data_IF_504365339144
#
_entry.id   IF_504365339144
#
_cell.length_a   1.000
_cell.length_b   1.000
_cell.length_c   1.000
_cell.angle_alpha   90.00
_cell.angle_beta   90.00
_cell.angle_gamma   90.00
#
_symmetry.space_group_name_H-M   'P 1'
#
loop_
_entity.id
_entity.type
_entity.pdbx_description
1 polymer ?
#
# COMPACT_ATOMS: atom_id res chain seq x y z
N UNK A 1 -27.92 -12.03 -25.39
CA UNK A 1 -27.95 -12.90 -25.11
C UNK A 1 -26.61 -13.03 -24.25
N UNK A 2 -25.04 -12.53 -24.71
CA UNK A 2 -23.84 -12.42 -24.56
C UNK A 2 -23.51 -11.92 -22.84
N UNK A 3 -24.32 -10.41 -23.19
CA UNK A 3 -24.12 -9.99 -21.89
C UNK A 3 -24.94 -10.42 -20.66
N UNK A 4 -26.07 -11.24 -21.02
CA UNK A 4 -26.69 -11.44 -19.54
C UNK A 4 -26.16 -12.86 -19.49
N UNK A 5 -25.42 -13.82 -20.10
CA UNK A 5 -24.32 -14.90 -20.10
C UNK A 5 -23.17 -14.14 -19.06
N UNK A 6 -22.96 -12.75 -19.52
CA UNK A 6 -21.63 -12.44 -18.48
C UNK A 6 -21.75 -12.44 -17.38
N UNK A 7 -23.30 -11.41 -17.30
CA UNK A 7 -23.64 -11.44 -15.83
C UNK A 7 -23.71 -12.25 -15.00
N UNK A 8 -24.52 -13.19 -15.36
CA UNK A 8 -24.51 -15.01 -14.69
C UNK A 8 -23.03 -15.31 -14.50
N UNK A 9 -22.65 -15.39 -15.16
CA UNK A 9 -21.23 -16.10 -14.79
C UNK A 9 -20.14 -15.60 -13.45
N UNK A 10 -20.59 -13.89 -13.70
CA UNK A 10 -19.73 -13.39 -13.06
C UNK A 10 -20.72 -12.83 -11.60
N UNK A 11 -21.87 -13.51 -11.34
CA UNK A 11 -22.57 -13.71 -10.00
C UNK A 11 -22.17 -15.05 -9.49
N UNK A 12 -22.25 -16.00 -10.68
CA UNK A 12 -21.52 -17.44 -10.22
C UNK A 12 -20.25 -17.02 -9.94
N UNK A 13 -19.26 -16.67 -10.20
CA UNK A 13 -17.98 -16.48 -9.91
C UNK A 13 -18.01 -15.81 -8.44
N UNK A 14 -18.68 -14.62 -8.37
CA UNK A 14 -18.35 -13.86 -6.98
C UNK A 14 -19.02 -14.96 -5.75
N UNK A 15 -20.41 -15.91 -6.32
CA UNK A 15 -20.96 -17.34 -5.04
C UNK A 15 -19.71 -17.86 -4.72
N UNK A 16 -19.00 -18.34 -5.57
CA UNK A 16 -17.63 -19.06 -5.50
C UNK A 16 -16.65 -18.72 -4.77
N UNK A 17 -16.34 -17.20 -5.25
CA UNK A 17 -15.25 -16.44 -4.16
C UNK A 17 -15.85 -16.22 -2.88
N UNK A 18 -16.75 -16.29 -2.73
CA UNK A 18 -17.31 -16.05 -1.42
C UNK A 18 -17.27 -17.17 -0.58
N UNK A 19 -17.63 -18.50 -0.96
CA UNK A 19 -17.54 -19.64 0.10
C UNK A 19 -16.55 -20.18 0.91
N UNK A 20 -15.49 -19.28 0.57
CA UNK A 20 -13.84 -19.58 0.54
C UNK A 20 -13.23 -18.40 1.67
N UNK A 21 -13.99 -17.17 1.62
CA UNK A 21 -13.37 -16.10 1.95
C UNK A 21 -13.20 -16.09 3.22
N UNK A 22 -13.85 -16.27 4.49
CA UNK A 22 -13.64 -16.55 6.18
C UNK A 22 -13.15 -18.26 6.29
N UNK A 23 -12.17 -18.67 5.28
CA UNK A 23 -11.84 -20.06 5.66
C UNK A 23 -10.51 -20.25 6.21
N UNK A 24 -10.01 -19.42 6.03
CA UNK A 24 -8.99 -19.17 6.85
C UNK A 24 -8.63 -18.08 8.20
N UNK A 25 -8.98 -18.43 9.13
CA UNK A 25 -8.72 -17.91 10.90
C UNK A 25 -7.41 -17.97 11.49
N UNK A 26 -6.88 -16.54 10.89
CA UNK A 26 -5.19 -16.81 11.13
C UNK A 26 -4.86 -16.85 12.66
N UNK A 27 -4.01 -17.08 13.19
CA UNK A 27 -3.37 -16.09 14.54
C UNK A 27 -3.56 -15.11 14.11
N UNK A 28 -3.05 -14.55 13.16
CA UNK A 28 -2.77 -13.11 12.29
C UNK A 28 -1.45 -12.91 13.24
N UNK A 29 -0.14 -13.53 13.41
CA UNK A 29 0.76 -13.46 13.84
C UNK A 29 1.12 -12.26 14.78
N UNK A 30 0.11 -12.55 15.91
CA UNK A 30 -0.08 -11.27 16.98
C UNK A 30 -1.00 -10.54 16.73
N UNK A 31 -1.40 -9.83 15.60
CA UNK A 31 -1.86 -8.52 14.93
C UNK A 31 -3.45 -8.67 15.64
N UNK A 32 -3.59 -7.29 16.13
CA UNK A 32 -5.11 -7.65 16.75
C UNK A 32 -5.72 -5.83 15.86
N UNK A 33 -6.67 -6.12 15.57
CA UNK A 33 -7.64 -4.90 15.20
C UNK A 33 -8.31 -4.30 16.67
N UNK A 34 -8.35 -2.89 16.82
CA UNK A 34 -8.17 -1.82 18.00
C UNK A 34 -9.71 -2.15 17.81
N UNK A 35 -10.19 -2.02 16.71
CA UNK A 35 -12.16 -1.56 16.69
C UNK A 35 -12.51 -2.26 15.45
N UNK A 36 -14.12 -2.65 15.77
CA UNK A 36 -14.69 -3.06 14.50
C UNK A 36 -15.45 -1.92 13.77
N UNK A 37 -15.21 -0.94 14.26
CA UNK A 37 -14.91 0.39 13.05
C UNK A 37 -13.82 0.74 12.34
N UNK A 38 -14.22 1.10 11.42
CA UNK A 38 -12.71 2.25 10.82
C UNK A 38 -12.13 3.50 11.53
N UNK A 39 -11.16 3.40 12.11
CA UNK A 39 -10.72 4.48 12.50
C UNK A 39 -10.66 5.92 11.81
N UNK A 40 -10.26 5.49 10.76
CA UNK A 40 -11.06 6.93 9.51
C UNK A 40 -11.85 6.56 8.31
N UNK A 41 -12.43 7.31 7.76
CA UNK A 41 -13.35 7.44 6.92
C UNK A 41 -14.95 7.54 7.07
N UNK A 42 -15.69 7.62 6.37
CA UNK A 42 -17.16 7.00 7.02
C UNK A 42 -18.16 7.55 5.68
N UNK A 43 -19.16 7.85 5.77
CA UNK A 43 -20.39 7.88 4.73
C UNK A 43 -20.12 9.94 4.62
N UNK A 44 -19.32 10.51 5.63
CA UNK A 44 -19.35 12.20 5.71
C UNK A 44 -17.91 12.95 4.70
N UNK A 45 -16.96 12.00 5.17
CA UNK A 45 -15.61 12.11 4.83
C UNK A 45 -15.12 11.31 3.12
N UNK A 46 -15.87 10.64 3.04
CA UNK A 46 -15.96 9.49 1.99
C UNK A 46 -15.32 8.36 1.67
N UNK A 47 -14.86 8.00 0.77
CA UNK A 47 -14.17 6.74 0.71
C UNK A 47 -12.10 7.47 0.82
N UNK A 48 -11.93 6.76 1.73
CA UNK A 48 -10.19 6.89 1.86
C UNK A 48 -9.37 5.27 1.70
N UNK A 49 -8.12 5.44 0.98
CA UNK A 49 -7.40 4.29 0.45
C UNK A 49 -5.99 4.62 0.36
N UNK A 50 -4.81 3.87 0.45
CA UNK A 50 -3.76 3.76 0.47
C UNK A 50 -3.27 4.87 1.63
N UNK A 51 -3.24 4.49 2.76
CA UNK A 51 -2.62 4.99 3.66
C UNK A 51 -1.15 4.75 3.46
N UNK A 52 -0.29 5.89 4.18
CA UNK A 52 1.03 5.81 4.48
C UNK A 52 1.10 6.50 5.96
N UNK A 53 1.98 6.17 6.80
CA UNK A 53 2.40 6.98 8.11
C UNK A 53 4.16 6.87 8.08
N UNK A 54 4.19 8.53 9.32
CA UNK A 54 5.64 8.33 9.37
C UNK A 54 5.21 9.40 10.83
N UNK A 55 6.34 9.35 11.29
CA UNK A 55 6.64 9.98 12.49
C UNK A 55 7.31 11.14 12.16
N UNK A 56 6.83 12.32 13.20
CA UNK A 56 7.81 13.60 13.44
C UNK A 56 7.47 13.64 14.72
N UNK A 57 8.74 14.06 14.74
CA UNK A 57 8.83 14.44 16.62
C UNK A 57 7.76 13.61 17.38
N UNK A 58 7.01 13.45 17.67
CA UNK A 58 6.02 12.90 18.66
C UNK A 58 4.40 13.20 17.86
N UNK A 59 4.65 13.34 16.75
CA UNK A 59 3.32 13.52 15.92
C UNK A 59 3.35 12.46 14.98
N UNK A 60 2.31 11.57 14.88
CA UNK A 60 1.84 10.63 13.13
C UNK A 60 1.15 11.65 12.38
N UNK A 61 1.82 11.33 11.17
CA UNK A 61 1.29 11.56 10.22
C UNK A 61 0.82 10.42 9.24
N UNK A 62 -0.22 10.79 8.66
CA UNK A 62 -0.78 9.81 7.75
C UNK A 62 -1.23 10.79 6.42
N UNK A 63 -0.69 10.07 5.40
CA UNK A 63 -1.29 10.93 4.17
C UNK A 63 -1.84 9.47 3.96
N UNK A 64 -3.24 10.33 3.00
CA UNK A 64 -4.00 8.87 2.52
C UNK A 64 -4.30 9.71 1.23
N UNK A 65 -5.29 8.75 0.32
CA UNK A 65 -6.02 9.45 -1.18
C UNK A 65 -6.96 9.10 -0.75
N UNK A 66 -7.89 10.62 -0.70
CA UNK A 66 -9.16 10.92 -1.02
C UNK A 66 -9.75 10.81 -2.19
N UNK A 67 -11.32 9.57 -2.40
CA UNK A 67 -11.69 9.57 -3.97
C UNK A 67 -12.48 10.72 -3.53
N UNK A 68 -13.28 11.00 -3.11
CA UNK A 68 -14.23 12.43 -2.65
C UNK A 68 -13.68 13.88 -3.02
N UNK A 69 -12.23 14.54 -2.35
CA UNK A 69 -11.55 15.35 -2.81
C UNK A 69 -10.40 15.03 -4.51
N UNK A 70 -10.39 13.99 -4.78
CA UNK A 70 -9.81 13.38 -5.73
C UNK A 70 -8.13 13.60 -5.81
N UNK A 71 -7.40 13.71 -4.52
CA UNK A 71 -6.03 14.31 -3.79
C UNK A 71 -5.38 13.33 -3.19
N UNK A 72 -4.32 13.37 -2.44
CA UNK A 72 -3.50 13.10 -1.51
C UNK A 72 -3.79 14.38 0.06
N UNK A 73 -4.24 14.22 0.97
CA UNK A 73 -4.57 14.25 2.06
C UNK A 73 -3.71 13.97 2.82
N UNK A 74 -3.45 14.71 4.12
CA UNK A 74 -2.58 14.58 5.55
C UNK A 74 -3.37 14.91 6.76
N UNK A 75 -3.62 13.78 7.24
CA UNK A 75 -4.11 14.24 8.86
C UNK A 75 -3.09 13.61 10.19
N UNK A 76 -3.31 14.17 11.37
CA UNK A 76 -2.08 14.14 12.69
C UNK A 76 -2.93 13.75 12.96
N UNK A 77 -2.16 12.47 14.21
CA UNK A 77 -3.00 11.96 15.18
C UNK A 77 -1.11 11.87 16.41
N UNK A 78 -2.01 11.87 17.81
CA UNK A 78 -1.07 11.50 18.77
C UNK A 78 -0.65 9.89 19.21
N UNK A 79 -1.94 8.96 18.90
CA UNK A 79 -2.47 7.63 19.15
C UNK A 79 -2.37 6.72 18.40
N UNK A 80 -2.77 7.52 17.05
CA UNK A 80 -2.79 6.85 15.67
C UNK A 80 -4.33 6.43 15.39
N UNK A 81 -5.64 6.83 16.52
CA UNK A 81 -6.67 6.22 16.54
C UNK A 81 -7.46 7.60 16.54
N UNK A 82 -7.24 8.63 16.89
CA UNK A 82 -8.01 9.74 17.20
C UNK A 82 -6.83 10.66 15.80
N UNK A 83 -8.06 11.41 14.51
CA UNK A 83 -7.28 12.35 14.03
C UNK A 83 -7.42 13.60 13.70
N UNK A 84 -6.59 14.34 13.29
CA UNK A 84 -7.13 15.94 12.98
C UNK A 84 -8.24 16.34 11.52
N UNK A 85 -8.77 17.35 11.07
CA UNK A 85 -9.07 17.45 10.37
C UNK A 85 -7.96 17.37 9.02
N UNK A 86 -8.57 16.79 7.75
CA UNK A 86 -7.61 16.70 6.84
C UNK A 86 -7.16 18.20 6.01
N UNK A 87 -5.95 17.98 5.68
CA UNK A 87 -5.29 18.95 4.74
C UNK A 87 -4.80 17.97 3.47
N UNK A 88 -5.34 19.18 2.32
CA UNK A 88 -5.11 18.79 0.99
C UNK A 88 -3.45 18.65 0.81
N UNK A 89 -2.85 18.04 0.51
CA UNK A 89 -1.28 17.98 0.01
C UNK A 89 -0.77 18.10 -1.46
N UNK A 90 -1.33 17.34 -2.57
CA UNK A 90 -1.45 17.23 -4.01
C UNK A 90 -2.28 16.52 -4.40
N UNK A 91 -2.65 17.56 -5.77
CA UNK A 91 -3.92 17.11 -6.77
C UNK A 91 -3.39 16.64 -7.67
N UNK A 92 -4.12 16.02 -8.47
CA UNK A 92 -3.95 15.35 -9.82
C UNK A 92 -3.68 17.09 -11.04
N UNK A 93 -3.28 17.05 -12.24
CA UNK A 93 -2.80 17.66 -13.13
C UNK A 93 -3.90 16.98 -14.44
N UNK A 94 -5.00 17.81 -14.92
CA UNK A 94 -5.66 17.41 -15.71
C UNK A 94 -4.94 17.19 -17.35
N UNK A 95 -5.48 16.41 -17.78
CA UNK A 95 -4.92 15.94 -19.19
C UNK A 95 -3.30 15.75 -19.33
N UNK A 96 -2.52 15.39 -18.07
CA UNK A 96 -1.63 15.00 -17.56
C UNK A 96 -1.48 13.49 -17.45
N UNK A 97 -0.28 12.59 -17.66
CA UNK A 97 0.02 11.43 -16.87
C UNK A 97 -0.47 11.55 -15.24
N UNK A 98 -0.33 12.30 -14.48
CA UNK A 98 -0.99 12.49 -13.03
C UNK A 98 -2.04 13.27 -12.96
N UNK A 99 -3.43 12.90 -14.09
CA UNK A 99 -4.69 13.15 -13.70
C UNK A 99 -5.32 12.99 -12.66
N UNK A 100 -5.21 11.49 -12.25
CA UNK A 100 -4.83 11.30 -10.67
C UNK A 100 -4.12 11.13 -9.58
N UNK A 101 -4.40 11.46 -8.63
CA UNK A 101 -2.56 11.10 -7.72
C UNK A 101 -3.21 9.92 -6.36
N UNK A 102 -2.36 9.42 -6.24
CA UNK A 102 -2.76 8.75 -5.02
C UNK A 102 -1.60 7.87 -4.85
N UNK A 103 -1.80 6.69 -3.91
CA UNK A 103 -0.79 6.11 -3.38
C UNK A 103 0.88 6.83 -2.83
N UNK A 104 0.68 7.89 -1.79
CA UNK A 104 2.08 8.15 -1.61
C UNK A 104 2.83 7.12 -0.56
N UNK A 105 4.03 7.39 -0.82
CA UNK A 105 5.31 6.88 -0.04
C UNK A 105 6.19 8.35 0.52
N UNK A 106 6.58 8.33 1.78
CA UNK A 106 7.20 9.79 2.29
C UNK A 106 8.38 9.38 2.76
N UNK A 107 9.12 10.07 2.83
CA UNK A 107 10.66 10.07 3.65
C UNK A 107 10.66 11.20 4.28
N UNK A 108 10.87 11.44 5.32
CA UNK A 108 11.25 12.84 6.13
C UNK A 108 13.11 12.38 6.44
N UNK A 109 14.05 13.35 5.60
CA UNK A 109 15.26 13.11 5.76
C UNK A 109 15.63 14.31 5.63
N UNK A 110 17.12 14.91 5.92
CA UNK A 110 17.24 16.09 6.26
C UNK A 110 16.26 17.26 6.36
N UNK A 111 15.76 17.50 6.82
CA UNK A 111 14.42 18.47 7.12
C UNK A 111 13.81 18.65 6.05
N UNK A 112 13.99 17.63 5.07
CA UNK A 112 12.54 17.64 3.50
C UNK A 112 12.17 16.71 3.48
N UNK A 113 10.52 16.55 3.73
CA UNK A 113 10.01 15.38 2.64
C UNK A 113 9.43 15.27 1.68
N UNK A 114 10.10 13.81 1.26
CA UNK A 114 10.33 13.40 0.19
C UNK A 114 8.83 12.35 0.18
N UNK A 115 8.15 12.87 -1.46
CA UNK A 115 6.92 11.91 -1.69
C UNK A 115 7.73 11.24 -2.78
N UNK A 116 7.18 10.19 -3.08
CA UNK A 116 7.25 9.10 -3.98
C UNK A 116 5.56 9.27 -4.31
N UNK A 117 4.55 9.19 -5.65
CA UNK A 117 3.16 8.99 -5.61
C UNK A 117 3.26 8.50 -7.07
N UNK A 118 1.84 7.84 -7.07
CA UNK A 118 1.28 7.24 -7.97
C UNK A 118 0.41 8.49 -8.71
N UNK A 119 0.94 8.80 -9.86
CA UNK A 119 0.46 9.56 -11.03
C UNK A 119 -0.61 8.37 -12.35
N UNK A 120 -1.75 8.63 -12.09
CA UNK A 120 -2.85 7.55 -13.08
C UNK A 120 -3.51 8.52 -14.06
N UNK A 121 -3.67 7.82 -15.59
CA UNK A 121 -4.61 8.50 -16.23
C UNK A 121 -5.04 7.20 -17.24
N UNK A 122 -6.34 7.19 -17.75
CA UNK A 122 -6.84 5.80 -18.23
C UNK A 122 -6.27 4.67 -18.08
N UNK A 123 -6.30 4.22 -16.39
CA UNK A 123 -6.03 3.19 -16.10
C UNK A 123 -4.66 2.86 -15.67
N UNK A 124 -3.51 3.45 -16.40
CA UNK A 124 -2.50 3.49 -16.64
C UNK A 124 -1.29 4.34 -15.48
N UNK A 125 -0.61 3.44 -14.54
CA UNK A 125 0.21 4.21 -13.24
C UNK A 125 1.49 4.39 -13.71
N UNK A 126 1.97 5.66 -13.41
CA UNK A 126 3.30 6.02 -13.01
C UNK A 126 3.72 6.66 -11.87
N UNK A 127 5.48 6.35 -11.20
CA UNK A 127 5.20 7.09 -10.21
C UNK A 127 6.28 8.53 -10.43
N UNK A 128 5.48 9.29 -9.78
CA UNK A 128 6.44 10.78 -9.51
C UNK A 128 7.56 11.35 -8.28
N UNK A 129 7.55 12.39 -8.28
CA UNK A 129 8.57 12.61 -7.15
C UNK A 129 8.21 14.41 -6.59
N UNK A 130 8.15 14.74 -5.43
CA UNK A 130 7.44 15.77 -4.90
C UNK A 130 8.23 15.90 -3.97
N UNK A 131 8.59 16.96 -3.01
CA UNK A 131 9.47 17.60 -2.10
C UNK A 131 8.67 19.00 -1.10
N UNK A 132 8.37 18.36 0.28
CA UNK A 132 8.37 19.82 0.91
C UNK A 132 9.07 20.19 1.51
N UNK A 133 8.86 20.94 2.55
CA UNK A 133 9.76 21.40 4.03
C UNK A 133 8.85 21.44 4.98
N UNK A 134 7.62 21.65 4.90
CA UNK A 134 6.52 21.37 5.99
C UNK A 134 5.94 20.32 6.26
N UNK A 135 5.66 19.08 5.02
CA UNK A 135 5.25 17.94 4.41
C UNK A 135 4.03 18.56 4.10
N UNK A 136 3.31 19.65 3.76
CA UNK A 136 1.61 19.96 3.48
C UNK A 136 2.24 20.54 2.00
N UNK A 137 2.59 21.32 2.04
CA UNK A 137 2.73 22.28 0.69
C UNK A 137 4.21 21.69 -0.51
N UNK A 138 3.61 20.30 -1.35
CA UNK A 138 4.77 19.43 -2.18
C UNK A 138 4.86 20.10 -3.38
N UNK A 139 6.19 20.26 -3.54
CA UNK A 139 6.56 21.04 -5.32
C UNK A 139 6.82 20.05 -6.04
N UNK A 140 6.26 19.64 -7.35
CA UNK A 140 6.88 18.30 -7.98
C UNK A 140 8.19 19.14 -8.62
N UNK A 141 9.21 17.81 -8.66
CA UNK A 141 10.26 18.16 -8.75
C UNK A 141 10.35 18.33 -10.88
N UNK A 142 9.68 17.18 -11.33
CA UNK A 142 9.63 17.41 -12.69
C UNK A 142 7.99 17.37 -13.23
N UNK A 143 7.54 17.38 -14.45
CA UNK A 143 6.41 17.34 -15.07
C UNK A 143 6.25 15.81 -15.53
N UNK A 144 7.30 15.02 -15.72
CA UNK A 144 8.00 13.68 -15.98
C UNK A 144 7.97 12.73 -14.91
N UNK A 145 7.41 11.41 -15.19
CA UNK A 145 7.54 10.84 -13.88
C UNK A 145 8.98 10.13 -14.01
N UNK A 146 9.16 9.66 -12.60
CA UNK A 146 10.88 9.15 -11.79
C UNK A 146 10.68 7.79 -12.12
N UNK A 147 9.76 6.84 -12.46
CA UNK A 147 9.57 5.63 -12.51
C UNK A 147 8.22 5.35 -13.59
N UNK A 148 8.74 4.66 -14.85
CA UNK A 148 7.29 3.79 -15.54
C UNK A 148 7.48 2.82 -15.65
N UNK A 149 7.06 1.56 -16.70
CA UNK A 149 7.04 0.50 -16.86
C UNK A 149 8.34 0.44 -18.26
N UNK A 150 9.53 0.01 -18.05
CA UNK A 150 10.01 -0.41 -19.49
C UNK A 150 10.58 -1.94 -19.14
N UNK A 151 10.03 -2.31 -18.32
CA UNK A 151 10.31 -3.95 -18.07
C UNK A 151 9.08 -5.03 -18.74
N UNK A 152 9.22 -6.28 -19.40
CA UNK A 152 8.04 -7.54 -19.66
C UNK A 152 7.32 -7.91 -18.25
N UNK A 153 8.00 -7.84 -17.46
CA UNK A 153 7.44 -8.11 -15.98
C UNK A 153 6.76 -7.11 -15.06
N UNK A 154 7.19 -5.96 -15.31
CA UNK A 154 5.68 -4.61 -15.15
C UNK A 154 4.77 -4.65 -15.91
N UNK A 155 4.55 -5.09 -16.84
CA UNK A 155 3.43 -4.84 -17.58
C UNK A 155 3.06 -3.39 -18.32
N UNK A 156 1.86 -2.77 -18.14
CA UNK A 156 1.80 -1.51 -18.19
C UNK A 156 1.98 -0.55 -17.22
N UNK A 157 1.94 -1.04 -16.15
CA UNK A 157 1.66 -0.18 -15.09
C UNK A 157 2.70 -0.20 -13.58
N UNK A 158 3.41 0.75 -13.11
CA UNK A 158 4.08 0.64 -12.32
C UNK A 158 3.25 1.73 -10.81
N UNK A 159 3.32 0.96 -9.18
CA UNK A 159 2.77 1.36 -8.49
C UNK A 159 2.92 1.18 -6.92
N UNK A 160 2.53 2.01 -5.98
CA UNK A 160 2.68 1.64 -4.82
C UNK A 160 4.12 1.83 -4.34
N UNK A 161 4.58 2.50 -4.74
CA UNK A 161 6.31 3.09 -4.10
C UNK A 161 6.28 2.67 -2.45
N UNK A 162 7.16 1.93 -1.81
CA UNK A 162 8.04 1.61 -0.46
C UNK A 162 9.05 2.07 -0.20
N UNK A 163 9.85 3.22 -0.23
CA UNK A 163 11.48 4.31 -0.11
C UNK A 163 11.88 3.67 1.03
N UNK A 164 13.36 3.38 1.08
CA UNK A 164 13.82 3.61 2.33
C UNK A 164 15.24 3.81 2.46
N UNK A 165 15.80 4.97 2.70
CA UNK A 165 17.11 5.41 3.00
C UNK A 165 18.06 4.43 3.91
N UNK A 166 18.80 4.00 2.46
CA UNK A 166 20.02 3.15 3.17
C UNK A 166 21.50 3.75 3.48
N UNK A 167 21.39 4.33 4.97
CA UNK A 167 22.81 4.62 5.59
C UNK A 167 23.88 4.16 5.02
N UNK A 168 23.98 2.76 4.93
CA UNK A 168 25.49 2.02 4.87
C UNK A 168 25.91 1.95 3.51
N UNK A 169 25.00 2.21 2.43
CA UNK A 169 25.05 2.38 0.79
C UNK A 169 24.38 3.54 0.37
N UNK A 170 24.46 5.04 1.53
CA UNK A 170 23.90 5.83 0.89
C UNK A 170 23.03 6.25 -0.24
N UNK A 171 21.80 5.50 -0.05
CA UNK A 171 21.35 5.54 -1.35
C UNK A 171 19.64 5.32 -0.97
N UNK A 172 18.94 5.41 -2.00
CA UNK A 172 17.20 4.88 -1.72
C UNK A 172 17.23 4.00 -2.22
N UNK A 173 16.30 2.89 -1.75
CA UNK A 173 15.57 1.31 -2.43
C UNK A 173 14.26 1.76 -2.34
N UNK A 174 13.73 1.31 -3.24
CA UNK A 174 12.67 1.34 -3.58
C UNK A 174 11.68 -0.11 -4.15
N UNK A 175 10.60 -0.42 -3.15
CA UNK A 175 10.21 -1.60 -3.66
C UNK A 175 8.85 -1.28 -3.81
N UNK A 176 8.34 -1.59 -5.02
CA UNK A 176 6.93 -0.80 -5.89
C UNK A 176 6.11 -1.94 -6.74
N UNK A 177 5.23 -2.12 -6.83
CA UNK A 177 3.79 -2.95 -7.51
C UNK A 177 4.31 -3.07 -8.73
N UNK A 178 3.94 -3.90 -9.68
CA UNK A 178 3.65 -3.94 -11.48
C UNK A 178 2.77 -4.57 -11.89
N UNK A 179 1.96 -4.32 -12.53
CA UNK A 179 1.14 -5.17 -13.14
C UNK A 179 0.15 -4.61 -14.67
N UNK A 180 -0.31 -5.22 -15.33
CA UNK A 180 -1.31 -4.79 -16.83
C UNK A 180 -2.04 -3.82 -16.53
N UNK A 181 -2.27 -3.72 -15.24
CA UNK A 181 -3.37 -2.11 -15.09
C UNK A 181 -3.12 -1.40 -13.68
N UNK A 182 -4.26 -0.96 -13.37
CA UNK A 182 -4.40 -0.24 -12.00
C UNK A 182 -4.40 -1.42 -10.74
N UNK A 183 -4.13 -2.52 -11.03
CA UNK A 183 -4.39 -3.81 -10.46
C UNK A 183 -2.82 -4.62 -10.62
N UNK A 184 -2.21 -4.52 -8.91
CA UNK A 184 -0.57 -4.97 -9.41
C UNK A 184 -0.77 -6.63 -9.68
N UNK A 185 0.66 -7.39 -9.95
CA UNK A 185 0.66 -8.74 -10.21
C UNK A 185 2.04 -8.80 -9.53
N UNK A 186 3.10 -8.07 -9.40
CA UNK A 186 4.24 -8.50 -8.59
C UNK A 186 4.81 -7.53 -7.83
N UNK A 187 5.76 -7.86 -7.40
CA UNK A 187 6.65 -6.44 -6.58
C UNK A 187 7.66 -6.44 -6.83
N UNK A 188 8.32 -5.54 -7.58
CA UNK A 188 9.95 -5.20 -8.26
C UNK A 188 10.71 -3.89 -7.50
N UNK A 189 12.18 -4.20 -7.52
CA UNK A 189 12.88 -3.32 -6.94
C UNK A 189 13.65 -2.53 -7.50
N UNK A 190 13.96 -1.23 -6.71
CA UNK A 190 15.13 -0.51 -7.76
C UNK A 190 16.19 0.38 -6.75
N UNK A 191 16.68 0.76 -7.62
CA UNK A 191 17.67 1.70 -6.39
C UNK A 191 18.48 3.08 -6.89
N UNK A 192 18.15 4.38 -5.94
CA UNK A 192 18.61 5.46 -6.85
C UNK A 192 19.85 6.32 -5.57
N UNK A 193 20.40 7.30 -6.26
CA UNK A 193 21.14 7.86 -5.46
C UNK A 193 20.43 9.42 -4.90
N UNK A 194 19.69 9.30 -5.66
CA UNK A 194 18.91 11.25 -6.27
C UNK A 194 17.52 11.13 -5.67
N UNK A 195 16.68 9.89 -5.60
CA UNK A 195 15.37 9.73 -5.52
C UNK A 195 14.95 9.37 -7.09
N UNK A 196 15.46 9.71 -7.65
CA UNK A 196 14.79 10.53 -9.02
C UNK A 196 15.13 9.73 -10.20
N UNK A 197 16.20 9.19 -10.61
CA UNK A 197 16.99 7.97 -11.18
C UNK A 197 17.30 6.91 -10.93
N UNK A 198 16.34 5.89 -11.04
CA UNK A 198 16.00 4.85 -10.79
C UNK A 198 17.11 3.49 -11.36
N UNK A 199 17.81 3.11 -10.78
CA UNK A 199 18.19 1.21 -11.01
C UNK A 199 17.31 0.07 -11.57
N UNK A 200 16.41 -0.33 -12.22
CA UNK A 200 15.68 -1.60 -11.75
C UNK A 200 16.62 -2.70 -11.31
N UNK A 201 15.88 -3.46 -10.70
CA UNK A 201 16.25 -5.06 -10.44
C UNK A 201 15.83 -5.69 -11.87
N UNK A 202 16.31 -6.66 -12.17
CA UNK A 202 16.05 -7.71 -13.31
C UNK A 202 14.86 -8.24 -13.69
N UNK A 203 14.45 -8.66 -12.30
CA UNK A 203 13.39 -9.44 -12.15
C UNK A 203 12.91 -9.03 -10.62
N UNK A 204 11.51 -9.37 -11.12
CA UNK A 204 10.69 -9.57 -9.46
C UNK A 204 11.16 -9.87 -8.16
N UNK A 205 11.01 -9.22 -6.96
CA UNK A 205 11.32 -9.61 -5.96
C UNK A 205 10.33 -10.49 -5.40
N UNK A 206 9.10 -10.24 -5.52
CA UNK A 206 8.30 -11.17 -4.80
C UNK A 206 7.06 -11.34 -6.48
N UNK A 207 6.70 -12.26 -6.03
CA UNK A 207 5.40 -12.92 -6.64
C UNK A 207 4.73 -13.66 -5.99
N UNK A 208 3.38 -14.17 -6.42
CA UNK A 208 2.56 -14.76 -6.24
C UNK A 208 3.00 -16.18 -5.83
N UNK A 209 3.04 -16.64 -4.72
CA UNK A 209 3.32 -17.78 -4.40
C UNK A 209 1.56 -19.43 -4.27
N UNK A 210 1.28 -20.13 -5.40
CA UNK A 210 0.41 -21.16 -4.80
C UNK A 210 0.23 -21.95 -3.97
N UNK A 211 1.52 -22.03 -2.98
CA UNK A 211 1.63 -22.71 -2.06
C UNK A 211 0.82 -21.84 -1.04
N UNK A 212 0.47 -20.83 -0.75
CA UNK A 212 -0.33 -20.47 0.40
C UNK A 212 -1.54 -19.46 -0.89
N UNK A 213 -2.53 -20.29 -0.41
CA UNK A 213 -3.93 -20.29 -1.21
C UNK A 213 -4.45 -18.55 -0.63
N UNK A 214 -4.22 -18.09 0.30
CA UNK A 214 -4.36 -16.52 0.14
C UNK A 214 -3.77 -15.45 -0.51
N UNK A 215 -2.21 -15.82 -1.46
CA UNK A 215 -2.20 -15.07 -2.21
C UNK A 215 -1.62 -15.88 -3.54
N UNK A 216 -2.10 -17.10 -4.00
CA UNK A 216 -2.09 -17.52 -5.01
C UNK A 216 -2.10 -17.26 -6.67
N UNK A 217 -2.73 -15.77 -6.61
CA UNK A 217 -3.19 -15.32 -7.97
C UNK A 217 -2.53 -13.91 -8.23
N UNK A 218 -2.09 -12.90 -7.25
CA UNK A 218 -0.89 -12.20 -7.08
C UNK A 218 -0.91 -11.48 -5.62
N UNK A 219 0.15 -10.61 -5.99
CA UNK A 219 0.79 -9.65 -5.07
C UNK A 219 1.64 -8.73 -5.25
N UNK A 220 1.17 -7.54 -4.33
CA UNK A 220 1.04 -5.96 -4.79
C UNK A 220 0.91 -5.22 -3.42
N UNK A 221 1.02 -3.76 -3.81
CA UNK A 221 1.02 -2.78 -2.84
C UNK A 221 1.99 -2.93 -1.25
N UNK A 222 2.93 -2.77 -1.12
CA UNK A 222 3.81 -3.29 0.15
C UNK A 222 4.10 -1.86 0.65
N UNK A 223 4.88 -2.38 2.22
CA UNK A 223 5.45 -1.36 2.91
C UNK A 223 6.38 -2.24 3.18
N UNK A 224 7.71 -1.92 3.90
CA UNK A 224 9.09 -2.72 3.59
C UNK A 224 9.34 -1.00 4.68
N UNK A 225 9.77 -2.37 6.37
CA UNK A 225 10.59 -1.66 7.33
C UNK A 225 11.89 -2.19 7.95
N UNK A 226 13.14 -1.28 8.15
CA UNK A 226 14.27 -1.92 8.61
C UNK A 226 13.79 -2.49 10.45
N UNK A 227 13.79 -3.55 10.63
CA UNK A 227 14.25 -3.97 12.41
C UNK A 227 15.49 -3.69 12.78
N UNK A 228 15.16 -3.30 14.28
CA UNK A 228 16.46 -3.29 15.28
C UNK A 228 17.44 -4.40 14.60
N UNK A 229 17.11 -5.44 14.37
CA UNK A 229 18.25 -6.34 14.02
C UNK A 229 18.50 -6.44 12.48
N UNK A 230 18.61 -5.34 11.67
CA UNK A 230 19.59 -4.99 10.76
C UNK A 230 18.61 -5.73 9.54
N UNK A 231 17.52 -6.59 9.68
CA UNK A 231 16.87 -7.38 8.38
C UNK A 231 15.44 -6.19 8.13
N UNK A 232 15.51 -6.57 7.22
CA UNK A 232 13.87 -6.14 6.55
C UNK A 232 12.75 -6.73 6.79
N UNK A 233 11.22 -6.23 7.08
CA UNK A 233 10.25 -7.19 6.63
C UNK A 233 9.43 -6.48 5.85
N UNK A 234 8.75 -6.82 4.95
CA UNK A 234 7.64 -6.39 3.52
C UNK A 234 6.44 -7.08 4.01
N UNK A 235 5.22 -5.79 4.70
CA UNK A 235 4.00 -6.18 4.50
C UNK A 235 3.48 -5.77 3.06
N UNK A 236 2.89 -6.85 2.51
CA UNK A 236 2.27 -6.70 1.22
C UNK A 236 0.83 -7.32 1.02
N UNK A 237 -0.07 -6.85 -0.24
CA UNK A 237 -1.07 -7.74 -0.55
C UNK A 237 -0.97 -9.05 -1.11
N UNK A 238 -1.57 -9.93 -0.38
CA UNK A 238 -2.03 -11.43 -0.79
C UNK A 238 -3.38 -11.17 -1.32
N UNK A 239 -3.21 -11.57 -3.14
CA UNK A 239 -4.33 -11.56 -3.72
C UNK A 239 -5.15 -13.56 -3.75
N UNK A 240 -6.27 -13.70 -2.89
CA UNK A 240 -6.64 -15.28 -3.42
C UNK A 240 -7.51 -15.00 -4.45
N UNK A 241 -7.81 -13.88 -4.79
CA UNK A 241 -8.56 -14.01 -5.98
C UNK A 241 -9.10 -12.42 -5.84
N UNK A 242 -10.18 -11.63 -7.25
CA UNK A 242 -10.07 -10.45 -7.70
C UNK A 242 -11.22 -10.09 -6.20
N UNK A 243 -11.56 -10.84 -5.76
CA UNK A 243 -12.85 -9.83 -4.70
C UNK A 243 -11.76 -10.31 -3.31
N UNK A 244 -10.83 -10.95 -3.16
CA UNK A 244 -10.55 -11.19 -1.65
C UNK A 244 -8.78 -11.12 -1.53
N UNK A 245 -8.56 -9.85 -1.11
CA UNK A 245 -7.10 -10.17 -0.56
C UNK A 245 -6.83 -9.53 1.19
N UNK A 246 -5.82 -9.93 1.20
CA UNK A 246 -5.29 -9.72 3.14
C UNK A 246 -4.25 -9.21 2.71
N UNK A 247 -3.96 -8.99 4.15
CA UNK A 247 -2.32 -8.29 4.24
C UNK A 247 -1.65 -9.83 4.69
N UNK A 248 -0.30 -10.11 4.01
CA UNK A 248 1.17 -10.81 3.95
C UNK A 248 2.12 -9.70 4.60
N UNK A 249 3.23 -10.81 5.46
CA UNK A 249 4.45 -10.45 5.28
C UNK A 249 5.68 -11.27 5.10
N UNK A 250 6.69 -10.95 4.18
CA UNK A 250 7.58 -11.59 3.99
C UNK A 250 8.89 -11.02 5.11
N UNK A 251 10.23 -11.70 5.19
CA UNK A 251 11.56 -11.53 6.24
C UNK A 251 12.62 -11.49 4.95
N UNK A 252 13.54 -10.29 5.24
CA UNK A 252 14.77 -10.63 4.13
C UNK A 252 15.67 -9.76 4.78
N UNK A 253 17.04 -10.44 4.58
CA UNK A 253 18.16 -9.81 4.84
C UNK A 253 18.99 -8.64 4.32
N UNK A 254 18.55 -9.13 2.28
CA UNK A 254 19.11 -7.72 2.20
C UNK A 254 18.21 -6.68 0.90
N UNK A 255 16.80 -6.98 0.77
CA UNK A 255 15.62 -6.70 0.62
C UNK A 255 15.42 -7.41 -0.98
N UNK A 256 16.02 -8.21 -1.36
CA UNK A 256 16.08 -9.07 -2.90
C UNK A 256 15.34 -10.76 -2.58
N UNK A 257 16.06 -10.80 -1.42
CA UNK A 257 15.55 -12.25 -1.29
C UNK A 257 14.50 -12.70 -0.54
N UNK A 258 12.89 -12.92 -0.49
CA UNK A 258 12.18 -12.34 0.46
C UNK A 258 11.62 -13.90 0.60
N UNK A 259 11.72 -14.23 2.42
CA UNK A 259 11.55 -15.53 2.72
C UNK A 259 9.64 -15.16 3.12
N UNK A 260 9.13 -16.23 3.11
CA UNK A 260 7.52 -16.35 3.72
C UNK A 260 7.69 -17.02 4.91
N UNK A 261 7.19 -16.88 6.08
CA UNK A 261 6.83 -17.88 6.95
C UNK A 261 5.46 -19.07 6.44
N UNK A 262 5.53 -19.93 7.44
CA UNK A 262 4.38 -21.24 6.91
C UNK A 262 3.00 -20.80 7.22
N UNK A 263 3.08 -19.91 7.86
CA UNK A 263 1.68 -18.22 7.93
C UNK A 263 2.04 -17.26 8.11
N UNK A 264 2.26 -16.63 6.64
CA UNK A 264 2.79 -15.03 6.98
C UNK A 264 1.11 -14.04 6.96
N UNK A 265 -0.18 -14.02 6.99
CA UNK A 265 -1.04 -14.00 7.26
C UNK A 265 -0.67 -12.82 8.52
N UNK A 266 -1.48 -11.27 8.04
CA UNK A 266 -1.38 -10.23 9.20
C UNK A 266 -2.77 -9.64 9.69
N UNK A 267 -3.42 -9.43 8.70
CA UNK A 267 -4.66 -8.28 8.77
C UNK A 267 -5.60 -9.83 7.32
N UNK A 268 -6.56 -10.36 8.32
CA UNK A 268 -7.93 -10.77 7.01
C UNK A 268 -9.09 -9.93 7.12
N UNK A 269 -10.12 -10.12 6.50
CA UNK A 269 -11.36 -9.66 6.06
C UNK A 269 -11.86 -9.97 6.96
N UNK A 270 -12.57 -9.18 8.44
CA UNK A 270 -13.84 -10.00 9.25
C UNK A 270 -15.67 -10.08 8.43
N UNK A 271 -15.91 -11.47 8.66
CA UNK A 271 -17.21 -11.42 8.44
C UNK A 271 -18.33 -10.68 9.46
N UNK A 272 -18.79 -9.52 8.42
CA UNK A 272 -19.94 -9.10 8.40
C UNK A 272 -19.55 -7.72 9.18
N UNK A 273 -18.18 -7.49 9.19
CA UNK A 273 -17.92 -6.00 9.06
C UNK A 273 -17.98 -5.36 7.41
N UNK A 274 -17.41 -4.24 8.13
CA UNK A 274 -17.23 -3.17 7.41
C UNK A 274 -15.23 -3.31 6.58
N UNK A 275 -14.81 -3.97 6.75
CA UNK A 275 -14.00 -4.49 6.17
C UNK A 275 -14.10 -6.02 5.31
N UNK A 276 -15.03 -6.58 5.27
CA UNK A 276 -15.56 -7.76 5.25
C UNK A 276 -15.45 -8.28 3.83
N UNK A 277 -14.71 -7.24 2.49
CA UNK A 277 -14.41 -8.21 1.28
C UNK A 277 -13.43 -8.15 0.86
N UNK A 278 -12.37 -7.10 1.64
CA UNK A 278 -11.13 -7.50 1.56
C UNK A 278 -9.84 -6.14 2.58
N UNK A 279 -8.98 -6.50 2.79
CA UNK A 279 -7.90 -5.78 3.41
C UNK A 279 -6.56 -5.57 2.94
N UNK A 280 -6.31 -4.68 2.59
CA UNK A 280 -5.28 -4.21 2.00
C UNK A 280 -4.14 -2.87 1.71
N UNK A 281 -3.35 -3.15 1.79
CA UNK A 281 -2.06 -1.63 1.55
C UNK A 281 -2.10 -1.17 2.89
N UNK A 282 -0.81 -2.01 3.03
CA UNK A 282 -0.53 -1.70 4.88
C UNK A 282 0.24 -0.86 4.72
N UNK A 283 0.40 -0.09 5.79
CA UNK A 283 1.55 0.93 6.37
C UNK A 283 1.75 0.66 7.70
N UNK A 284 3.02 0.51 8.53
CA UNK A 284 3.61 -0.04 9.52
C UNK A 284 4.64 0.75 10.10
N UNK A 285 4.26 1.01 11.38
CA UNK A 285 5.05 2.14 12.23
C UNK A 285 5.20 1.56 13.57
N UNK A 286 6.74 1.00 13.99
CA UNK A 286 7.25 1.06 15.25
C UNK A 286 7.49 1.79 16.13
N UNK A 287 6.86 1.70 17.35
CA UNK A 287 6.80 3.00 18.17
C UNK A 287 6.72 2.39 19.68
N UNK A 288 8.17 2.60 20.08
CA UNK A 288 8.62 1.84 21.43
C UNK A 288 8.36 0.07 21.15
N UNK A 289 8.31 -0.42 22.36
CA UNK A 289 7.52 -2.02 22.24
C UNK A 289 6.64 -2.22 21.67
N UNK A 290 5.80 -1.29 21.06
CA UNK A 290 4.75 -1.91 19.77
C UNK A 290 4.55 -1.68 18.49
N UNK A 291 4.31 -2.58 17.49
CA UNK A 291 4.10 -2.15 16.05
C UNK A 291 2.57 -1.82 15.70
N UNK A 292 2.44 -0.43 15.12
CA UNK A 292 1.15 -0.26 14.70
C UNK A 292 1.09 -0.38 12.75
N UNK A 293 -0.16 -1.12 13.06
CA UNK A 293 -0.56 -1.42 10.97
C UNK A 293 -2.04 -0.46 10.96
N UNK A 294 -2.07 0.46 10.30
CA UNK A 294 -2.76 0.69 9.37
C UNK A 294 -3.23 0.28 7.89
N UNK A 295 -4.32 0.51 7.37
CA UNK A 295 -5.07 -0.53 6.08
C UNK A 295 -6.13 0.14 5.79
N UNK A 296 -6.63 -0.32 4.35
CA UNK A 296 -7.69 -0.61 3.90
C UNK A 296 -8.18 -1.41 4.08
N UNK A 297 -9.67 -1.56 4.93
CA UNK A 297 -10.69 -1.88 4.54
C UNK A 297 -12.02 -2.25 3.83
N UNK A 298 -12.55 -2.98 3.15
CA UNK A 298 -12.99 -2.67 1.70
C UNK A 298 -14.48 -3.48 1.98
N UNK A 299 -15.58 -2.72 2.03
CA UNK A 299 -16.78 -3.60 1.47
C UNK A 299 -18.09 -3.04 0.54
N UNK A 300 -18.16 -3.76 -0.45
CA UNK A 300 -18.41 -3.52 -1.82
C UNK A 300 -17.69 -1.98 -2.38
N UNK A 301 -18.22 -0.87 -2.24
CA UNK A 301 -17.97 -0.05 -3.20
C UNK A 301 -17.16 1.15 -1.83
N UNK A 302 -17.42 0.93 -0.29
CA UNK A 302 -16.83 1.53 0.23
C UNK A 302 -15.22 1.24 1.36
N UNK A 303 -14.43 1.93 1.22
CA UNK A 303 -13.12 2.31 1.67
C UNK A 303 -12.93 2.86 2.57
N UNK A 304 -11.94 2.22 3.81
CA UNK A 304 -12.06 2.81 4.78
C UNK A 304 -10.49 2.46 5.77
N UNK A 305 -10.24 3.46 6.08
CA UNK A 305 -8.80 3.16 7.32
C UNK A 305 -8.78 2.19 8.65
N UNK A 306 -8.58 1.20 8.13
CA UNK A 306 -8.82 0.46 9.67
C UNK A 306 -7.24 0.57 10.58
N UNK A 307 -7.02 0.26 12.16
CA UNK A 307 -5.46 -0.07 12.73
C UNK A 307 -5.75 -0.84 13.56
N UNK A 308 -4.06 -1.51 13.68
CA UNK A 308 -4.32 -2.73 14.41
C UNK A 308 -2.80 -3.00 14.70
N UNK A 309 -2.72 -3.34 16.18
CA UNK A 309 -1.54 -3.27 16.87
C UNK A 309 -0.78 -4.93 17.05
N UNK A 310 0.53 -4.96 17.41
CA UNK A 310 1.12 -6.23 17.78
C UNK A 310 1.76 -5.94 18.66
N UNK A 311 2.52 -6.06 19.79
CA UNK A 311 3.95 -6.33 20.39
C UNK A 311 5.00 -6.35 19.99
N UNK A 312 5.76 -5.93 19.81
CA UNK A 312 7.13 -6.51 19.40
C UNK A 312 7.40 -7.43 20.11
N UNK A 313 8.01 -8.28 19.30
CA UNK A 313 8.68 -9.26 19.56
C UNK A 313 10.45 -8.96 19.78
#
# INVERSE_FOLDING_TARGET
MIKLLCKIRNRFRRVLNNLHRYDYNPENNGWKKISNHPVLGDKVIGTLYDPYVLTVENTILLYVSSRKKQCIVRYQSKDGNSWSVPKEVLKGIDNTWQSTVNRACILHKDGVYHMWYCGMDKDVTKIGYATSKDGLHFARISSEPVLTSTEQFEGVSVMNPSVLWDDSRQMYRMWYAAGDNYEPDVICYAESYDGIHWNKHTSPVLKADKKHEWEKMKVGGCHVIGLPNGKLQMYYIGYQNLDVARICFADSEDGIHWTRPHNNLVISPTKGSWDSDATYKPTVLIKGDLMYLWYNGRKKYDEYIGFATKEKI
#
